data_IF_137446139574
#
_entry.id   IF_137446139574
#
_cell.length_a   1.000
_cell.length_b   1.000
_cell.length_c   1.000
_cell.angle_alpha   90.00
_cell.angle_beta   90.00
_cell.angle_gamma   90.00
#
_symmetry.space_group_name_H-M   'P 1'
#
loop_
_entity.id
_entity.type
_entity.pdbx_description
1 polymer ?
#
# COMPACT_ATOMS: atom_id res chain seq x y z
N UNK A 1 7.41 27.95 -34.46
CA UNK A 1 8.57 26.77 -33.82
C UNK A 1 7.91 26.55 -32.86
N UNK A 2 7.52 27.64 -31.30
CA UNK A 2 7.28 27.36 -29.83
C UNK A 2 5.30 26.98 -29.66
N UNK A 3 4.69 27.83 -30.94
CA UNK A 3 3.17 27.17 -30.50
C UNK A 3 3.41 25.69 -31.06
N UNK A 4 3.78 25.27 -32.31
CA UNK A 4 4.16 24.25 -32.77
C UNK A 4 4.85 22.74 -31.98
N UNK A 5 5.39 23.02 -31.08
CA UNK A 5 6.01 22.01 -30.00
C UNK A 5 5.30 21.91 -28.85
N UNK A 6 4.17 23.09 -28.56
CA UNK A 6 3.53 22.95 -27.63
C UNK A 6 2.46 22.54 -27.89
N UNK A 7 1.88 22.25 -28.95
CA UNK A 7 1.02 21.02 -29.56
C UNK A 7 1.41 20.12 -29.80
N UNK A 8 2.23 19.59 -30.28
CA UNK A 8 3.23 18.46 -29.78
C UNK A 8 3.38 18.24 -28.54
N UNK A 9 4.24 18.66 -27.69
CA UNK A 9 4.23 17.92 -26.57
C UNK A 9 2.69 17.53 -25.56
N UNK A 10 1.52 18.67 -26.46
CA UNK A 10 -0.04 18.16 -25.65
C UNK A 10 -0.24 16.70 -26.04
N UNK A 11 0.24 15.90 -27.26
CA UNK A 11 -0.18 14.74 -27.67
C UNK A 11 0.38 13.87 -26.67
N UNK A 12 1.52 14.03 -26.22
CA UNK A 12 2.50 13.03 -25.45
C UNK A 12 2.22 13.04 -23.96
N UNK A 13 1.00 14.28 -23.46
CA UNK A 13 1.26 14.73 -22.06
C UNK A 13 0.32 13.59 -21.22
N UNK A 14 0.97 12.90 -20.29
CA UNK A 14 0.83 12.60 -18.95
C UNK A 14 0.66 13.23 -17.80
N UNK A 15 -0.54 13.78 -18.05
CA UNK A 15 -1.37 14.32 -16.13
C UNK A 15 -0.32 14.31 -14.87
N UNK A 16 0.34 12.55 -14.96
CA UNK A 16 0.87 12.52 -13.43
C UNK A 16 2.46 12.29 -13.75
N UNK A 17 2.23 12.21 -14.67
CA UNK A 17 4.24 12.10 -14.69
C UNK A 17 4.77 12.37 -16.05
N UNK A 18 6.14 13.15 -15.59
CA UNK A 18 6.79 14.08 -16.72
C UNK A 18 7.47 12.28 -17.50
N UNK A 19 7.90 11.14 -16.50
CA UNK A 19 8.44 9.38 -16.83
C UNK A 19 7.57 9.41 -17.86
N UNK A 20 6.51 9.23 -17.80
CA UNK A 20 5.19 8.79 -18.60
C UNK A 20 5.54 9.34 -19.52
N UNK A 21 5.20 10.30 -19.35
CA UNK A 21 5.28 11.79 -20.83
C UNK A 21 6.13 11.83 -21.73
N UNK A 22 7.59 11.01 -21.63
CA UNK A 22 8.49 10.60 -22.32
C UNK A 22 8.59 9.56 -22.67
N UNK A 23 7.90 8.52 -21.87
CA UNK A 23 7.85 6.90 -21.86
C UNK A 23 6.79 7.41 -23.68
N UNK A 24 5.93 7.57 -23.71
CA UNK A 24 4.65 8.27 -24.64
C UNK A 24 5.56 8.83 -25.75
N UNK A 25 6.35 9.70 -25.86
CA UNK A 25 6.81 10.33 -27.04
C UNK A 25 7.68 9.11 -28.09
N UNK A 26 8.34 8.39 -26.88
CA UNK A 26 9.62 7.50 -27.51
C UNK A 26 8.86 6.01 -27.76
N UNK A 27 7.64 5.65 -27.36
CA UNK A 27 6.32 4.52 -28.00
C UNK A 27 6.01 5.23 -29.24
N UNK A 28 5.43 6.39 -29.72
CA UNK A 28 5.54 7.06 -31.14
C UNK A 28 6.48 7.42 -31.99
N UNK A 29 7.32 7.31 -31.26
CA UNK A 29 8.55 7.67 -31.95
C UNK A 29 8.67 5.81 -32.50
N UNK A 30 9.11 5.01 -32.14
CA UNK A 30 9.58 3.93 -32.13
C UNK A 30 8.16 3.51 -33.41
N UNK A 31 7.06 3.76 -33.73
CA UNK A 31 5.88 3.33 -33.97
C UNK A 31 5.62 4.24 -35.66
N UNK A 32 6.45 5.27 -35.67
CA UNK A 32 6.63 6.60 -36.25
C UNK A 32 7.00 5.58 -38.15
N UNK A 33 6.27 5.54 -38.92
CA UNK A 33 7.21 4.99 -40.34
C UNK A 33 8.76 6.18 -40.97
N UNK A 34 8.72 7.46 -40.33
CA UNK A 34 9.66 8.64 -40.68
C UNK A 34 9.84 9.20 -39.41
N UNK A 35 10.88 8.40 -38.63
CA UNK A 35 11.70 8.98 -37.59
C UNK A 35 11.83 10.16 -37.16
N UNK A 36 12.42 10.28 -38.57
CA UNK A 36 12.88 12.02 -39.03
C UNK A 36 12.23 13.11 -38.72
N UNK A 37 11.31 12.71 -39.72
CA UNK A 37 10.01 13.19 -40.37
C UNK A 37 9.24 13.98 -38.88
N UNK A 38 8.95 12.57 -37.98
CA UNK A 38 8.56 12.90 -36.69
C UNK A 38 9.17 13.67 -35.60
N UNK A 39 10.35 13.37 -35.41
CA UNK A 39 11.22 14.55 -34.88
C UNK A 39 11.40 15.86 -34.89
N UNK A 40 11.10 16.53 -36.43
CA UNK A 40 10.90 17.41 -36.83
C UNK A 40 9.50 17.78 -36.75
N UNK A 41 8.93 17.60 -36.61
CA UNK A 41 7.33 17.61 -36.17
C UNK A 41 6.85 18.07 -34.87
N UNK A 42 7.15 17.19 -34.35
CA UNK A 42 7.04 17.20 -32.84
C UNK A 42 8.12 18.03 -31.85
N UNK A 43 9.30 18.38 -32.63
CA UNK A 43 10.02 19.26 -31.72
C UNK A 43 11.30 18.36 -30.92
N UNK A 44 11.35 16.82 -31.07
CA UNK A 44 12.23 16.25 -30.75
C UNK A 44 13.47 15.74 -30.92
N UNK A 45 14.72 15.76 -30.30
CA UNK A 45 16.34 15.48 -30.76
C UNK A 45 16.61 14.50 -31.35
N UNK A 46 16.21 13.81 -32.79
CA UNK A 46 16.49 12.78 -33.33
C UNK A 46 17.20 11.76 -32.73
N UNK A 47 18.43 11.70 -32.32
CA UNK A 47 19.94 10.90 -31.64
C UNK A 47 19.63 10.29 -30.48
N UNK A 48 18.45 11.36 -29.32
CA UNK A 48 18.18 11.29 -28.25
C UNK A 48 17.57 10.33 -28.20
N UNK A 49 16.20 10.19 -28.72
CA UNK A 49 15.07 9.17 -29.51
C UNK A 49 15.76 8.22 -29.91
N UNK A 50 17.03 7.43 -31.08
CA UNK A 50 17.64 6.83 -31.62
C UNK A 50 18.33 6.02 -29.83
N UNK A 51 18.97 6.80 -29.25
CA UNK A 51 19.74 6.50 -28.16
C UNK A 51 18.70 6.08 -27.00
N UNK A 52 18.21 6.63 -26.75
CA UNK A 52 16.47 6.24 -25.90
C UNK A 52 16.09 4.69 -25.93
N UNK A 53 15.64 4.27 -27.64
CA UNK A 53 15.09 3.00 -28.14
C UNK A 53 16.10 1.99 -27.86
N UNK A 54 17.34 2.84 -28.42
CA UNK A 54 18.57 1.19 -28.07
C UNK A 54 18.40 0.81 -26.86
N UNK A 55 18.90 2.04 -25.64
CA UNK A 55 19.23 1.77 -24.31
C UNK A 55 17.48 0.87 -23.80
N UNK A 56 16.65 1.10 -24.10
CA UNK A 56 15.36 0.37 -23.75
C UNK A 56 15.53 -1.21 -24.03
N UNK A 57 15.86 -1.10 -25.39
CA UNK A 57 15.55 -2.67 -25.96
C UNK A 57 17.40 -3.54 -25.06
N UNK A 58 18.39 -2.79 -25.34
CA UNK A 58 19.01 -3.39 -24.03
C UNK A 58 19.27 -3.07 -22.60
N UNK A 59 18.03 -2.96 -22.03
CA UNK A 59 17.69 -2.69 -21.07
C UNK A 59 16.74 -4.32 -20.65
N UNK A 60 15.66 -4.22 -21.46
CA UNK A 60 14.83 -5.47 -22.20
C UNK A 60 15.99 -6.76 -21.93
N UNK A 61 16.23 -7.02 -22.85
CA UNK A 61 17.37 -7.81 -22.87
C UNK A 61 17.75 -8.82 -21.31
N UNK A 62 18.73 -7.18 -20.63
CA UNK A 62 19.37 -7.38 -19.84
C UNK A 62 18.43 -8.03 -18.67
N UNK A 63 17.28 -7.63 -18.29
CA UNK A 63 16.18 -8.00 -17.71
C UNK A 63 15.78 -9.55 -17.70
N UNK A 64 16.09 -9.95 -18.84
CA UNK A 64 15.46 -11.21 -19.47
C UNK A 64 16.52 -12.64 -19.27
N UNK A 65 17.84 -11.48 -19.16
CA UNK A 65 19.08 -12.64 -19.11
C UNK A 65 20.15 -12.53 -17.93
N UNK A 66 19.31 -11.77 -17.19
CA UNK A 66 19.90 -11.67 -15.66
C UNK A 66 19.58 -12.61 -15.21
N UNK A 67 20.00 -14.03 -14.96
CA UNK A 67 19.45 -14.39 -13.40
C UNK A 67 19.97 -13.39 -12.07
N UNK A 68 18.89 -12.87 -11.54
CA UNK A 68 19.70 -12.11 -10.90
C UNK A 68 19.72 -12.78 -9.59
N UNK A 69 20.99 -13.26 -9.24
CA UNK A 69 21.33 -14.09 -7.90
C UNK A 69 22.00 -12.92 -7.18
N UNK A 70 21.75 -12.56 -6.30
CA UNK A 70 22.69 -11.30 -4.96
C UNK A 70 21.82 -10.35 -4.41
N UNK A 71 21.51 -10.55 -3.20
CA UNK A 71 21.32 -9.73 -2.73
C UNK A 71 21.04 -10.28 -0.85
N UNK A 72 21.74 -10.24 -0.30
CA UNK A 72 22.23 -10.83 1.04
C UNK A 72 20.85 -11.25 2.23
N UNK A 73 21.39 -12.57 3.12
CA UNK A 73 20.14 -13.55 3.80
C UNK A 73 19.51 -12.37 4.96
N UNK A 74 18.19 -12.23 4.77
CA UNK A 74 17.59 -11.85 5.90
C UNK A 74 17.89 -12.27 7.36
N UNK A 75 17.86 -12.35 8.49
CA UNK A 75 18.05 -13.30 9.55
C UNK A 75 16.74 -13.73 10.20
N UNK A 76 15.69 -13.30 9.15
CA UNK A 76 14.20 -13.62 10.02
C UNK A 76 13.50 -15.25 8.53
N UNK A 77 14.36 -15.32 7.78
CA UNK A 77 14.00 -16.30 6.83
C UNK A 77 12.86 -16.61 5.90
N UNK A 78 12.91 -15.12 5.33
CA UNK A 78 11.81 -15.07 4.30
C UNK A 78 13.23 -14.66 3.17
N UNK A 79 13.55 -15.93 2.30
CA UNK A 79 14.50 -15.09 1.31
C UNK A 79 13.88 -14.35 0.22
N UNK A 80 15.04 -14.22 -0.59
CA UNK A 80 14.40 -13.01 -1.56
C UNK A 80 14.41 -14.33 -2.38
N UNK A 81 12.82 -14.15 -3.32
CA UNK A 81 12.65 -15.00 -4.07
C UNK A 81 13.26 -14.23 -5.40
N UNK A 82 14.07 -15.61 -6.14
CA UNK A 82 14.70 -15.01 -7.37
C UNK A 82 13.97 -14.47 -7.88
N UNK A 83 14.22 -13.33 -8.78
CA UNK A 83 12.89 -12.60 -9.64
C UNK A 83 13.11 -13.93 -10.89
N UNK A 84 11.79 -14.22 -10.91
CA UNK A 84 11.25 -14.97 -11.87
C UNK A 84 10.06 -14.30 -12.68
N UNK A 85 10.17 -14.07 -14.02
CA UNK A 85 9.58 -13.48 -15.11
C UNK A 85 8.50 -14.57 -15.14
N UNK A 86 7.07 -14.45 -15.19
CA UNK A 86 6.36 -15.54 -15.83
C UNK A 86 5.16 -14.45 -16.37
N UNK A 87 5.26 -13.62 -17.02
CA UNK A 87 4.77 -13.02 -17.77
C UNK A 87 4.65 -12.86 -19.09
N UNK A 88 5.40 -13.98 -20.10
CA UNK A 88 5.75 -13.86 -21.26
C UNK A 88 7.31 -14.07 -21.95
N UNK A 89 7.68 -13.64 -22.98
CA UNK A 89 8.63 -13.86 -23.75
C UNK A 89 9.13 -12.15 -24.03
N UNK A 90 10.33 -12.11 -24.14
CA UNK A 90 10.64 -10.71 -24.65
C UNK A 90 10.28 -10.59 -25.77
N UNK A 91 9.67 -11.32 -26.94
CA UNK A 91 8.58 -10.55 -28.06
C UNK A 91 7.35 -10.51 -27.45
N UNK A 92 6.89 -11.17 -26.30
CA UNK A 92 5.62 -10.78 -25.80
C UNK A 92 5.11 -9.13 -25.15
N UNK A 93 6.51 -8.89 -24.86
CA UNK A 93 6.39 -7.44 -24.17
C UNK A 93 7.13 -6.44 -25.26
N UNK A 94 7.53 -6.58 -26.23
CA UNK A 94 8.23 -5.64 -27.44
C UNK A 94 6.64 -5.48 -27.86
N UNK A 95 5.75 -6.87 -27.93
CA UNK A 95 3.95 -6.69 -28.91
C UNK A 95 3.86 -5.78 -27.68
N UNK A 96 3.05 -5.95 -26.67
CA UNK A 96 2.14 -4.97 -26.15
C UNK A 96 2.88 -3.74 -26.41
N UNK A 97 4.32 -3.85 -25.61
CA UNK A 97 4.91 -2.13 -26.28
C UNK A 97 4.51 -1.56 -27.78
N UNK A 98 4.04 -2.02 -28.75
CA UNK A 98 4.09 -1.87 -30.15
C UNK A 98 1.85 -1.40 -29.88
N UNK A 99 1.45 -2.77 -29.20
CA UNK A 99 0.44 -3.02 -29.88
C UNK A 99 -0.41 -1.24 -29.40
N UNK A 100 -1.08 -1.13 -30.51
CA UNK A 100 -2.44 0.25 -30.57
C UNK A 100 -3.44 0.13 -30.77
N UNK A 101 -3.81 -1.89 -30.68
CA UNK A 101 -5.47 -2.17 -30.82
C UNK A 101 -5.94 -1.74 -30.14
N UNK A 102 -7.31 -0.69 -30.11
CA UNK A 102 -8.14 -0.45 -29.31
C UNK A 102 -8.34 0.39 -27.99
N UNK A 103 -8.73 1.94 -28.27
CA UNK A 103 -9.22 3.03 -27.31
C UNK A 103 -7.91 2.60 -26.48
N UNK A 104 -6.52 2.14 -26.32
CA UNK A 104 -5.40 2.72 -25.16
C UNK A 104 -4.49 3.32 -25.77
N UNK A 105 -4.84 4.36 -26.11
CA UNK A 105 -3.90 5.52 -26.32
C UNK A 105 -3.20 5.67 -25.22
N UNK A 106 -3.84 5.65 -24.01
CA UNK A 106 -3.11 5.99 -22.70
C UNK A 106 -3.00 4.42 -21.94
N UNK A 107 -2.28 4.24 -20.94
CA UNK A 107 -2.22 3.30 -20.20
C UNK A 107 -3.47 3.40 -18.95
N UNK A 108 -3.79 2.50 -18.59
CA UNK A 108 -4.57 2.43 -17.93
C UNK A 108 -4.74 2.83 -16.35
N UNK A 109 -5.53 3.57 -15.71
CA UNK A 109 -4.74 4.45 -14.47
C UNK A 109 -4.44 3.35 -13.46
N UNK A 110 -4.62 2.07 -12.95
CA UNK A 110 -4.01 0.98 -11.97
C UNK A 110 -2.86 0.99 -12.96
N UNK A 111 -2.17 0.87 -14.09
CA UNK A 111 -0.85 0.80 -14.59
C UNK A 111 -0.27 1.95 -14.40
N UNK A 112 -0.55 3.10 -14.74
CA UNK A 112 -0.24 4.35 -14.15
C UNK A 112 0.52 4.32 -12.92
N UNK A 113 -0.63 3.99 -11.79
CA UNK A 113 -0.01 4.16 -10.63
C UNK A 113 0.85 2.84 -10.06
N UNK A 114 1.23 2.09 -10.76
CA UNK A 114 2.03 0.53 -10.65
C UNK A 114 3.27 1.28 -11.28
N UNK A 115 3.42 2.09 -12.23
CA UNK A 115 4.49 2.69 -12.51
C UNK A 115 4.81 3.54 -11.43
N UNK A 116 4.13 4.31 -11.17
CA UNK A 116 4.72 5.24 -10.49
C UNK A 116 5.03 4.91 -8.73
N UNK A 117 4.56 3.88 -8.58
CA UNK A 117 5.02 3.08 -7.02
C UNK A 117 6.15 2.58 -7.90
N UNK A 118 6.80 2.15 -8.79
CA UNK A 118 8.01 1.71 -9.28
C UNK A 118 9.01 2.45 -9.40
N UNK A 119 8.84 3.81 -9.70
CA UNK A 119 9.35 4.99 -10.10
C UNK A 119 9.54 5.29 -8.74
N UNK A 120 9.20 5.73 -7.78
CA UNK A 120 9.02 6.12 -6.07
C UNK A 120 9.83 4.93 -5.41
N UNK A 121 9.23 3.57 -6.24
CA UNK A 121 10.67 3.13 -4.59
C UNK A 121 12.67 3.06 -5.40
N UNK A 122 12.10 3.18 -6.98
CA UNK A 122 13.73 3.37 -6.78
C UNK A 122 14.44 5.16 -6.26
N UNK A 123 13.66 5.76 -6.06
CA UNK A 123 14.52 6.86 -5.59
C UNK A 123 13.39 7.43 -4.08
N UNK A 124 13.43 6.87 -2.94
CA UNK A 124 12.36 6.92 -1.67
C UNK A 124 13.07 8.48 -1.17
N UNK A 125 14.13 8.99 -1.65
CA UNK A 125 15.26 9.87 -0.86
C UNK A 125 14.45 11.15 -1.61
N UNK A 126 14.15 11.11 -2.67
CA UNK A 126 13.79 12.12 -3.51
C UNK A 126 12.53 12.53 -3.77
N UNK A 127 11.62 12.70 -2.90
CA UNK A 127 10.53 12.67 -2.57
C UNK A 127 10.25 14.21 -2.56
N UNK A 128 9.32 15.40 -2.84
CA UNK A 128 8.72 16.34 -2.53
C UNK A 128 7.49 16.88 -2.11
N UNK A 129 7.44 17.77 -0.67
CA UNK A 129 5.80 17.81 -0.67
C UNK A 129 5.69 19.22 -0.75
N UNK A 130 4.05 18.87 -1.35
CA UNK A 130 3.83 20.36 -1.86
C UNK A 130 3.87 21.41 -0.50
N UNK A 131 4.00 22.51 -1.02
CA UNK A 131 4.15 24.12 0.11
C UNK A 131 2.86 24.70 -0.35
N UNK A 132 1.54 24.37 0.32
CA UNK A 132 0.43 25.14 0.44
C UNK A 132 0.63 26.55 1.28
N UNK A 133 0.30 27.89 0.57
CA UNK A 133 0.36 29.03 0.48
C UNK A 133 0.35 29.42 2.03
N UNK A 134 1.39 29.41 2.88
CA UNK A 134 1.04 29.76 4.40
C UNK A 134 1.03 31.13 4.24
N UNK A 135 -0.20 31.77 4.97
CA UNK A 135 -0.15 33.33 5.29
C UNK A 135 1.22 34.07 5.89
N UNK A 136 2.04 34.39 5.22
CA UNK A 136 3.52 35.28 5.69
C UNK A 136 4.51 35.39 5.04
N UNK A 137 4.32 34.81 3.87
CA UNK A 137 5.79 35.35 2.59
C UNK A 137 5.76 36.38 2.58
N UNK A 138 6.89 37.01 1.86
CA UNK A 138 7.00 38.68 2.03
C UNK A 138 6.30 38.99 0.09
N UNK A 139 6.45 40.00 -0.15
CA UNK A 139 6.22 40.53 -1.20
C UNK A 139 6.87 40.42 -3.11
N UNK A 140 7.74 39.99 -2.72
CA UNK A 140 8.71 39.30 -3.80
C UNK A 140 8.22 37.79 -3.86
N UNK A 141 7.77 37.00 -3.35
CA UNK A 141 7.22 35.75 -3.61
C UNK A 141 5.63 35.95 -4.09
N UNK A 142 4.98 36.79 -3.63
CA UNK A 142 3.33 36.85 -4.81
C UNK A 142 3.76 36.84 -6.31
N UNK A 143 5.05 37.04 -6.76
CA UNK A 143 5.16 37.01 -8.41
C UNK A 143 5.78 35.97 -8.97
N UNK A 144 5.82 34.80 -7.97
CA UNK A 144 6.23 33.39 -8.54
C UNK A 144 5.17 32.69 -8.82
N UNK A 145 4.91 32.29 -10.16
CA UNK A 145 3.60 31.96 -10.84
C UNK A 145 4.12 30.42 -10.43
N UNK A 146 4.91 29.82 -10.00
CA UNK A 146 5.59 28.09 -9.71
C UNK A 146 5.40 27.87 -8.48
N UNK A 147 4.82 26.14 -8.83
CA UNK A 147 4.51 26.00 -7.74
C UNK A 147 5.82 25.42 -7.04
N UNK A 148 5.61 25.72 -5.48
CA UNK A 148 6.80 25.42 -4.63
C UNK A 148 6.66 24.27 -3.85
N UNK A 149 7.54 23.73 -3.74
CA UNK A 149 7.47 21.97 -3.06
C UNK A 149 8.85 22.03 -1.58
N UNK A 150 8.80 21.40 -0.70
CA UNK A 150 10.13 21.04 0.42
C UNK A 150 10.47 19.54 -0.48
N UNK A 151 11.67 19.41 -1.02
CA UNK A 151 12.24 18.18 -1.30
C UNK A 151 13.18 17.69 0.03
N UNK A 152 12.67 16.29 0.42
CA UNK A 152 12.97 15.28 1.91
C UNK A 152 14.70 15.92 1.93
N UNK A 153 15.26 15.69 0.84
CA UNK A 153 17.08 15.56 1.44
C UNK A 153 17.30 17.12 1.24
N UNK A 154 16.11 18.25 1.00
CA UNK A 154 16.46 19.71 0.93
C UNK A 154 16.13 20.37 1.78
N UNK A 155 16.76 21.73 2.54
CA UNK A 155 16.51 22.50 3.39
C UNK A 155 15.72 23.63 2.38
N UNK A 156 16.22 24.38 1.22
CA UNK A 156 15.42 25.45 0.55
C UNK A 156 14.81 24.51 -0.14
N UNK A 157 13.53 25.76 -0.81
CA UNK A 157 12.63 25.74 -1.32
C UNK A 157 12.58 25.14 -2.63
N UNK A 158 12.13 24.60 -3.53
CA UNK A 158 12.33 23.87 -4.98
C UNK A 158 11.09 24.26 -5.41
N UNK A 159 11.41 24.20 -6.79
CA UNK A 159 10.10 24.97 -8.06
C UNK A 159 10.06 23.72 -9.05
N UNK A 160 8.65 24.04 -9.09
CA UNK A 160 8.02 22.71 -9.75
C UNK A 160 8.20 23.65 -11.36
N UNK A 161 9.23 23.22 -12.73
CA UNK A 161 8.90 23.85 -14.27
C UNK A 161 7.46 24.13 -14.35
N UNK A 162 7.25 24.89 -14.96
CA UNK A 162 6.02 25.06 -15.99
C UNK A 162 5.72 24.28 -16.83
N UNK A 163 6.88 23.71 -17.58
CA UNK A 163 6.97 22.54 -18.61
C UNK A 163 7.23 21.59 -18.46
N UNK A 164 6.78 21.20 -16.83
CA UNK A 164 6.19 20.16 -16.33
C UNK A 164 5.28 19.32 -16.53
N UNK A 165 4.75 17.79 -17.14
CA UNK A 165 3.29 17.80 -17.47
C UNK A 165 2.62 17.82 -15.89
N UNK A 166 3.10 17.17 -15.30
CA UNK A 166 2.89 17.71 -13.73
C UNK A 166 2.38 18.95 -12.96
N UNK A 167 2.82 19.82 -13.34
CA UNK A 167 3.21 21.46 -12.98
C UNK A 167 1.31 21.73 -12.85
N UNK A 168 0.28 21.21 -13.64
CA UNK A 168 -0.96 21.82 -13.82
C UNK A 168 -2.10 20.89 -12.75
N UNK A 169 -1.20 19.76 -12.84
CA UNK A 169 -2.10 19.13 -11.23
C UNK A 169 -1.79 19.67 -10.21
N UNK A 170 0.03 19.97 -9.78
CA UNK A 170 0.23 20.34 -8.80
C UNK A 170 0.24 19.43 -7.41
N UNK A 171 0.33 17.72 -7.30
CA UNK A 171 0.11 16.90 -6.37
C UNK A 171 0.84 17.15 -5.33
N UNK A 172 0.22 17.05 -4.32
CA UNK A 172 0.45 16.85 -2.56
C UNK A 172 1.85 16.33 -2.39
N UNK A 173 2.23 15.64 -3.05
CA UNK A 173 3.65 14.86 -2.89
C UNK A 173 3.97 14.38 -4.49
N UNK A 174 5.34 13.95 -5.00
CA UNK A 174 5.76 13.86 -5.83
C UNK A 174 7.46 13.55 -5.86
N UNK A 175 7.67 12.27 -6.95
CA UNK A 175 9.42 12.27 -6.76
C UNK A 175 9.95 12.59 -7.71
N UNK A 176 10.94 12.83 -8.14
CA UNK A 176 11.44 13.60 -8.84
C UNK A 176 12.58 12.99 -9.57
N UNK A 177 13.32 13.19 -10.75
CA UNK A 177 14.96 12.42 -11.09
C UNK A 177 16.13 13.21 -10.78
N UNK A 178 15.88 14.49 -10.68
CA UNK A 178 16.88 15.46 -10.38
C UNK A 178 16.58 17.06 -9.83
N UNK A 179 17.26 17.58 -9.23
CA UNK A 179 17.15 18.77 -9.13
C UNK A 179 18.31 19.54 -9.90
N UNK A 180 17.21 20.82 -11.13
CA UNK A 180 18.40 21.59 -11.60
C UNK A 180 18.59 23.29 -11.28
N UNK A 181 20.24 23.16 -10.50
CA UNK A 181 20.03 24.29 -10.23
C UNK A 181 19.98 25.83 -11.14
N UNK A 182 19.58 26.70 -11.49
CA UNK A 182 19.57 27.52 -12.27
C UNK A 182 20.22 29.11 -11.56
N UNK A 183 18.76 29.89 -11.41
CA UNK A 183 17.89 31.01 -10.56
C UNK A 183 17.98 30.68 -9.01
N UNK A 184 17.05 29.14 -9.19
CA UNK A 184 16.54 28.74 -8.15
C UNK A 184 17.01 27.59 -8.38
N UNK A 185 16.64 26.14 -7.33
CA UNK A 185 16.48 24.51 -7.63
C UNK A 185 15.43 24.65 -8.47
N UNK A 186 15.26 23.88 -9.47
CA UNK A 186 13.85 23.46 -10.28
C UNK A 186 13.70 21.63 -10.15
N UNK A 187 13.24 21.06 -9.96
CA UNK A 187 12.36 19.75 -10.18
C UNK A 187 12.43 19.39 -11.36
N UNK A 188 13.12 18.39 -12.13
CA UNK A 188 13.24 18.46 -13.02
C UNK A 188 12.61 16.35 -12.91
N UNK A 189 11.94 15.90 -13.64
CA UNK A 189 11.06 14.49 -14.40
C UNK A 189 10.32 13.55 -12.95
N UNK A 190 9.34 14.83 -12.56
CA UNK A 190 8.63 14.87 -11.66
C UNK A 190 7.13 13.70 -12.03
N UNK A 191 7.06 13.02 -10.46
CA UNK A 191 5.93 11.67 -10.75
C UNK A 191 5.10 11.91 -10.17
N UNK A 192 4.03 12.04 -9.66
CA UNK A 192 2.75 12.22 -8.73
C UNK A 192 2.73 11.06 -7.82
N UNK A 193 2.97 11.12 -6.72
CA UNK A 193 2.92 10.16 -5.51
C UNK A 193 2.09 10.30 -4.52
N UNK A 194 1.45 8.94 -3.78
CA UNK A 194 0.58 9.45 -3.39
C UNK A 194 0.88 8.85 -1.75
N UNK A 195 0.03 9.53 -0.61
CA UNK A 195 0.47 9.46 0.94
C UNK A 195 0.78 7.64 0.98
N UNK A 196 -0.52 6.83 0.78
CA UNK A 196 -0.22 5.60 1.47
C UNK A 196 0.83 4.80 0.57
N UNK A 197 1.80 5.37 -0.68
CA UNK A 197 2.71 4.36 -1.12
C UNK A 197 3.90 4.54 -0.63
N UNK A 198 4.04 6.05 0.36
CA UNK A 198 5.28 6.39 0.98
C UNK A 198 5.75 5.74 2.21
N UNK A 199 4.87 5.42 2.75
CA UNK A 199 4.53 4.41 4.02
C UNK A 199 4.56 2.60 3.24
N UNK A 200 4.43 2.44 2.42
CA UNK A 200 4.33 1.05 1.96
C UNK A 200 5.23 0.88 1.33
N UNK A 201 6.03 1.47 0.20
CA UNK A 201 7.51 1.64 -0.61
C UNK A 201 8.76 2.23 0.12
N UNK A 202 8.21 3.30 0.73
CA UNK A 202 9.40 4.20 1.18
C UNK A 202 9.44 4.10 3.07
N UNK A 203 9.69 2.76 3.38
CA UNK A 203 9.56 2.33 4.85
C UNK A 203 10.87 2.94 5.65
N UNK A 204 12.28 3.06 4.83
CA UNK A 204 13.43 3.35 5.01
C UNK A 204 13.07 4.82 5.83
N UNK A 205 12.57 5.52 4.91
CA UNK A 205 12.43 7.11 5.38
C UNK A 205 11.00 6.98 6.52
N UNK A 206 10.27 6.57 6.51
CA UNK A 206 9.40 6.83 7.43
C UNK A 206 10.11 6.40 8.95
N UNK A 207 9.23 6.99 9.97
CA UNK A 207 9.35 6.99 11.27
C UNK A 207 7.69 7.03 11.83
N UNK A 208 7.91 6.17 12.79
CA UNK A 208 6.41 5.41 13.36
C UNK A 208 6.06 6.18 14.67
N UNK A 209 5.21 6.65 14.98
CA UNK A 209 4.96 7.39 16.39
C UNK A 209 4.77 5.55 17.15
N UNK A 210 4.65 5.62 18.40
CA UNK A 210 3.62 4.60 19.82
C UNK A 210 2.55 4.07 18.89
N UNK A 211 2.13 2.95 19.18
CA UNK A 211 0.56 2.50 18.78
C UNK A 211 -0.48 3.73 19.63
N UNK A 212 -1.16 4.09 18.88
CA UNK A 212 -2.50 5.08 19.05
C UNK A 212 -3.71 3.64 20.21
N UNK A 213 -3.26 5.02 21.34
CA UNK A 213 -5.02 4.18 21.77
C UNK A 213 -6.27 4.65 21.34
N UNK A 214 -6.49 5.41 20.56
CA UNK A 214 -7.70 5.89 19.94
C UNK A 214 -6.76 6.16 18.04
N UNK A 215 -7.52 5.42 17.35
CA UNK A 215 -8.22 4.18 17.21
C UNK A 215 -7.54 3.03 17.84
N UNK A 216 -8.50 2.21 18.24
CA UNK A 216 -8.31 0.54 18.97
C UNK A 216 -7.75 -0.24 17.75
N UNK A 217 -6.52 -1.05 18.54
CA UNK A 217 -6.26 -1.98 17.90
C UNK A 217 -7.33 -2.85 17.50
N UNK A 218 -7.10 -3.19 16.15
CA UNK A 218 -8.15 -4.12 15.51
C UNK A 218 -7.56 -5.49 15.14
N UNK A 219 -8.39 -7.24 14.96
CA UNK A 219 -8.24 -8.03 13.82
C UNK A 219 -8.09 -7.96 12.89
N UNK A 220 -7.52 -8.39 11.49
CA UNK A 220 -7.94 -8.04 10.47
C UNK A 220 -7.92 -9.81 9.48
N UNK A 221 -9.27 -9.90 9.49
CA UNK A 221 -9.74 -11.04 9.17
C UNK A 221 -8.67 -11.53 7.59
N UNK A 222 -8.67 -10.88 6.93
CA UNK A 222 -8.33 -11.29 5.73
C UNK A 222 -6.11 -11.71 5.64
N UNK A 223 -5.64 -11.46 6.47
CA UNK A 223 -4.01 -11.51 6.99
C UNK A 223 -4.07 -12.34 7.64
N UNK A 224 -5.42 -12.55 8.57
CA UNK A 224 -5.51 -13.04 10.14
C UNK A 224 -4.44 -12.59 11.08
N UNK A 225 -4.09 -11.16 11.11
CA UNK A 225 -3.25 -10.55 12.49
C UNK A 225 -3.93 -9.68 13.06
N UNK A 226 -3.54 -8.96 14.26
CA UNK A 226 -4.38 -8.07 14.99
C UNK A 226 -2.88 -6.62 14.42
N UNK A 227 -3.62 -6.10 14.04
CA UNK A 227 -3.37 -4.67 13.88
C UNK A 227 -3.31 -3.84 14.74
N UNK A 228 -2.66 -2.94 15.34
CA UNK A 228 -2.45 -1.62 15.33
C UNK A 228 -2.50 -0.63 14.48
N UNK A 229 -3.29 1.12 15.01
CA UNK A 229 -2.80 2.40 14.42
C UNK A 229 -1.08 3.01 14.65
N UNK A 230 -0.95 3.89 14.05
CA UNK A 230 0.33 4.45 14.18
C UNK A 230 0.31 5.99 13.25
N UNK A 231 1.05 7.14 13.74
CA UNK A 231 0.87 8.43 12.71
C UNK A 231 2.42 7.85 12.16
N UNK A 232 2.31 7.75 11.09
CA UNK A 232 3.66 7.86 9.98
C UNK A 232 4.36 9.49 9.85
N UNK A 233 5.64 9.29 10.08
CA UNK A 233 6.38 10.64 9.65
C UNK A 233 7.13 10.21 8.19
N UNK A 234 7.35 11.04 7.58
CA UNK A 234 8.65 10.75 6.17
C UNK A 234 9.22 12.08 6.49
N UNK A 235 10.71 11.31 5.91
CA UNK A 235 11.97 11.91 5.77
C UNK A 235 12.35 12.96 6.85
N UNK A 236 13.11 13.81 6.22
CA UNK A 236 14.25 14.64 7.15
C UNK A 236 12.90 15.94 7.91
N UNK A 237 12.11 16.16 7.11
CA UNK A 237 11.04 17.03 7.90
C UNK A 237 9.93 17.04 8.51
N UNK A 238 9.73 15.37 8.48
CA UNK A 238 8.89 14.35 9.56
C UNK A 238 7.53 14.85 9.11
N UNK A 239 7.35 14.90 7.95
CA UNK A 239 5.81 15.02 6.78
C UNK A 239 5.46 14.36 7.84
N UNK A 240 4.02 14.71 8.41
CA UNK A 240 2.73 13.89 9.21
C UNK A 240 2.07 12.84 7.89
N UNK A 241 2.10 11.95 7.88
CA UNK A 241 1.06 11.28 6.84
C UNK A 241 -0.18 10.61 7.48
N UNK A 242 -1.07 9.84 6.78
CA UNK A 242 -2.36 9.86 7.23
C UNK A 242 -2.01 8.46 8.73
N UNK A 243 -2.92 8.56 9.15
CA UNK A 243 -3.46 6.95 9.58
C UNK A 243 -2.72 5.41 9.08
N UNK A 244 -1.58 5.14 9.54
CA UNK A 244 -1.61 3.51 9.01
C UNK A 244 -1.74 2.37 10.06
N UNK A 245 -2.01 1.48 9.50
CA UNK A 245 -2.45 0.21 10.14
C UNK A 245 -1.21 -0.40 9.92
N UNK A 246 -0.56 -1.01 11.49
CA UNK A 246 0.91 -2.34 11.28
C UNK A 246 0.01 -3.52 12.25
N UNK A 247 0.91 -4.54 12.47
CA UNK A 247 1.25 -5.39 13.28
C UNK A 247 1.45 -5.34 14.86
N UNK A 248 0.58 -5.97 15.71
CA UNK A 248 0.91 -5.42 16.81
C UNK A 248 1.90 -5.85 17.56
N UNK A 249 3.19 -5.29 18.01
CA UNK A 249 4.13 -6.08 18.37
C UNK A 249 3.77 -7.11 19.84
N UNK A 250 3.32 -6.39 21.03
CA UNK A 250 2.69 -7.01 21.83
C UNK A 250 1.94 -8.17 22.44
N UNK A 251 3.17 -9.07 22.67
CA UNK A 251 2.49 -10.77 22.58
C UNK A 251 0.95 -10.79 23.05
N UNK A 252 0.75 -10.22 24.84
CA UNK A 252 -0.10 -10.43 25.60
C UNK A 252 -1.42 -9.61 24.76
N UNK A 253 -1.13 -8.30 24.10
CA UNK A 253 -2.02 -7.87 23.54
C UNK A 253 -2.69 -8.20 22.30
N UNK A 254 -1.85 -8.20 21.83
CA UNK A 254 -2.42 -9.29 20.30
C UNK A 254 -3.07 -10.25 21.03
N UNK A 255 -3.21 -11.15 21.76
CA UNK A 255 -4.13 -11.97 22.49
C UNK A 255 -5.67 -11.64 23.19
N UNK A 256 -4.95 -10.45 23.85
CA UNK A 256 -6.81 -9.81 23.96
C UNK A 256 -7.93 -8.86 23.05
N UNK A 257 -6.44 -8.83 22.08
CA UNK A 257 -7.12 -8.22 21.38
C UNK A 257 -8.45 -9.28 19.84
N UNK A 258 -7.48 -10.12 19.62
CA UNK A 258 -8.14 -11.51 19.03
C UNK A 258 -9.13 -11.81 19.97
N UNK A 259 -9.07 -12.19 21.31
CA UNK A 259 -9.70 -12.97 21.97
C UNK A 259 -11.57 -11.63 21.97
N UNK A 260 -11.25 -10.63 21.98
CA UNK A 260 -12.49 -9.28 21.66
C UNK A 260 -12.56 -9.84 20.30
N UNK A 261 -12.18 -9.62 19.56
CA UNK A 261 -12.55 -10.05 17.99
C UNK A 261 -13.35 -11.10 17.85
N UNK A 262 -12.90 -12.65 18.26
CA UNK A 262 -13.35 -13.63 18.17
C UNK A 262 -14.41 -13.98 18.94
N UNK A 263 -14.99 -13.33 20.19
CA UNK A 263 -16.74 -13.00 20.75
C UNK A 263 -17.03 -11.80 20.03
N UNK A 264 -16.55 -11.13 19.26
CA UNK A 264 -17.06 -9.88 18.82
C UNK A 264 -17.87 -10.69 17.18
N UNK A 265 -17.58 -11.97 16.60
CA UNK A 265 -17.64 -12.56 15.51
C UNK A 265 -16.74 -12.34 14.26
N UNK A 266 -15.77 -11.45 14.42
CA UNK A 266 -15.48 -11.01 13.27
C UNK A 266 -14.13 -12.22 13.06
N UNK A 267 -13.73 -13.47 13.71
CA UNK A 267 -13.30 -14.27 13.35
C UNK A 267 -13.74 -15.24 12.65
N UNK A 268 -15.67 -15.39 13.55
CA UNK A 268 -15.53 -16.74 13.36
C UNK A 268 -17.59 -16.18 13.16
N UNK A 269 -18.44 -15.76 12.27
CA UNK A 269 -19.45 -15.20 12.18
C UNK A 269 -20.20 -15.53 12.60
N UNK A 270 -20.37 -16.84 12.87
CA UNK A 270 -21.42 -17.56 13.40
C UNK A 270 -21.95 -17.07 15.03
N UNK A 271 -20.97 -16.82 15.77
CA UNK A 271 -20.58 -15.74 16.97
C UNK A 271 -21.55 -14.22 16.88
N UNK A 272 -21.67 -13.55 15.77
CA UNK A 272 -22.48 -12.52 15.37
C UNK A 272 -23.87 -12.75 16.11
N UNK A 273 -24.93 -13.42 15.87
CA UNK A 273 -26.09 -13.92 16.40
C UNK A 273 -26.39 -13.78 17.77
N UNK A 274 -25.25 -14.30 18.16
CA UNK A 274 -25.30 -14.73 19.71
C UNK A 274 -24.61 -13.89 20.89
N UNK A 275 -24.03 -12.74 20.16
CA UNK A 275 -23.55 -11.65 20.63
C UNK A 275 -24.86 -11.03 21.82
N UNK A 276 -25.94 -11.22 21.28
CA UNK A 276 -26.96 -10.68 22.10
C UNK A 276 -26.94 -11.51 23.42
N UNK A 277 -26.81 -12.56 23.41
CA UNK A 277 -26.69 -13.45 24.83
C UNK A 277 -25.41 -13.63 25.69
N UNK A 278 -24.27 -13.05 25.29
CA UNK A 278 -23.54 -12.97 26.12
C UNK A 278 -23.78 -12.10 27.07
N UNK A 279 -22.58 -12.32 28.23
CA UNK A 279 -23.23 -11.65 29.55
C UNK A 279 -22.71 -10.52 30.07
N UNK A 280 -22.07 -10.17 29.16
CA UNK A 280 -20.77 -8.74 28.89
C UNK A 280 -20.48 -8.49 27.49
N UNK A 281 -20.62 -6.90 27.14
CA UNK A 281 -19.62 -7.12 25.96
C UNK A 281 -18.22 -7.38 25.66
N UNK A 282 -18.14 -7.79 24.55
CA UNK A 282 -16.98 -8.20 24.15
C UNK A 282 -15.52 -7.40 24.35
N UNK A 283 -16.01 -5.65 24.06
CA UNK A 283 -15.00 -4.64 24.29
C UNK A 283 -14.76 -4.48 25.80
N UNK A 284 -15.25 -5.19 26.46
CA UNK A 284 -14.98 -5.27 28.02
C UNK A 284 -13.53 -5.80 28.07
N UNK A 285 -12.82 -6.36 27.19
CA UNK A 285 -12.05 -7.59 27.61
C UNK A 285 -10.28 -6.33 26.96
N UNK A 286 -10.94 -5.03 26.51
CA UNK A 286 -9.65 -4.69 26.04
C UNK A 286 -9.48 -3.28 27.00
N UNK A 287 -10.23 -3.57 28.39
CA UNK A 287 -9.97 -2.94 29.33
C UNK A 287 -9.06 -3.03 30.31
N UNK A 288 -7.49 -2.27 30.86
CA UNK A 288 -7.10 -3.07 31.61
C UNK A 288 -7.16 -3.70 32.88
N UNK A 289 -8.55 -2.91 33.64
CA UNK A 289 -9.04 -3.87 34.91
C UNK A 289 -9.74 -4.43 34.65
N UNK A 290 -9.85 -5.28 33.49
CA UNK A 290 -10.92 -6.19 32.61
C UNK A 290 -9.95 -7.56 33.09
N UNK A 291 -8.85 -7.63 33.24
CA UNK A 291 -7.75 -8.79 33.56
C UNK A 291 -8.76 -9.04 35.35
N UNK A 292 -8.63 -8.60 35.92
CA UNK A 292 -9.07 -9.24 37.72
C UNK A 292 -10.56 -9.44 37.21
N UNK A 293 -11.18 -9.12 36.32
CA UNK A 293 -12.87 -10.40 36.08
C UNK A 293 -12.53 -12.10 35.50
N UNK A 294 -12.54 -12.39 36.38
CA UNK A 294 -12.54 -14.00 36.14
C UNK A 294 -12.46 -14.46 35.12
N UNK A 295 -13.93 -14.18 34.46
CA UNK A 295 -13.92 -14.70 33.01
C UNK A 295 -13.21 -14.38 31.85
N UNK A 296 -12.72 -12.86 31.70
CA UNK A 296 -11.38 -12.63 31.24
C UNK A 296 -10.12 -13.19 31.49
N UNK A 297 -10.01 -13.30 32.53
CA UNK A 297 -8.82 -14.02 33.42
C UNK A 297 -8.27 -15.26 32.83
N UNK A 298 -9.45 -16.23 32.98
CA UNK A 298 -9.60 -17.66 32.12
C UNK A 298 -9.21 -17.37 31.00
N UNK A 299 -10.29 -16.58 30.36
CA UNK A 299 -10.25 -17.04 28.49
C UNK A 299 -8.81 -16.46 28.05
N UNK A 300 -8.44 -15.37 28.52
CA UNK A 300 -6.80 -15.10 27.98
C UNK A 300 -5.69 -15.91 28.53
N UNK A 301 -6.03 -16.11 29.96
CA UNK A 301 -4.49 -16.70 30.48
C UNK A 301 -4.63 -18.51 29.57
N UNK A 302 -5.72 -19.20 29.50
CA UNK A 302 -5.70 -20.50 28.50
C UNK A 302 -5.21 -19.94 27.24
N UNK A 303 -5.70 -18.60 27.02
CA UNK A 303 -5.24 -18.61 25.13
C UNK A 303 -3.38 -17.78 25.27
N UNK A 304 -2.64 -17.90 26.33
CA UNK A 304 -1.47 -17.45 27.08
C UNK A 304 -0.86 -18.58 26.62
N UNK A 305 -1.60 -19.80 27.79
CA UNK A 305 -0.93 -20.72 28.43
C UNK A 305 -1.07 -21.92 27.60
N UNK A 306 -1.91 -22.25 26.29
CA UNK A 306 -2.30 -23.20 25.14
C UNK A 306 -1.37 -24.27 24.85
N UNK A 307 -1.38 -25.31 24.67
CA UNK A 307 -0.23 -26.13 24.88
C UNK A 307 -0.06 -25.80 23.51
N UNK A 308 -0.41 -25.52 22.35
CA UNK A 308 -0.23 -25.82 20.77
C UNK A 308 -0.05 -24.24 20.35
N UNK A 309 1.06 -23.70 21.68
CA UNK A 309 1.27 -22.04 21.46
C UNK A 309 0.02 -20.88 21.85
N UNK A 310 0.58 -19.58 21.35
CA UNK A 310 -0.44 -18.59 21.64
C UNK A 310 -1.39 -18.59 20.75
N UNK A 311 -2.82 -18.33 20.71
CA UNK A 311 -3.59 -18.39 19.99
C UNK A 311 -4.05 -16.66 20.17
N UNK A 312 -3.60 -16.01 19.16
CA UNK A 312 -3.06 -14.92 18.63
C UNK A 312 -3.66 -14.37 17.24
N UNK A 313 -4.26 -15.56 16.23
CA UNK A 313 -4.43 -15.90 14.97
C UNK A 313 -5.75 -17.02 14.41
N UNK A 314 -6.28 -17.06 13.66
CA UNK A 314 -6.93 -18.07 13.52
C UNK A 314 -6.25 -19.20 12.69
N UNK A 315 -5.26 -19.18 12.24
CA UNK A 315 -4.59 -20.16 11.69
C UNK A 315 -3.91 -20.87 13.12
N UNK A 316 -3.55 -20.29 14.40
CA UNK A 316 -3.22 -20.38 15.41
C UNK A 316 -4.36 -21.74 16.21
N UNK A 317 -5.58 -20.72 16.15
CA UNK A 317 -6.82 -21.30 16.36
C UNK A 317 -6.98 -22.59 16.17
N UNK A 318 -7.12 -22.63 14.76
CA UNK A 318 -7.26 -23.98 13.83
C UNK A 318 -6.55 -25.22 14.21
N UNK A 319 -4.91 -24.87 14.46
CA UNK A 319 -4.13 -25.72 14.71
C UNK A 319 -4.64 -26.34 16.15
N UNK A 320 -4.81 -25.71 17.08
CA UNK A 320 -5.62 -25.65 18.68
C UNK A 320 -6.42 -26.55 18.61
N UNK A 321 -7.23 -26.14 17.91
CA UNK A 321 -9.04 -27.22 17.90
C UNK A 321 -8.83 -28.47 17.14
N UNK A 322 -7.54 -28.69 16.36
CA UNK A 322 -7.14 -29.77 15.65
C UNK A 322 -6.62 -30.83 16.78
N UNK A 323 -5.85 -30.20 17.54
CA UNK A 323 -5.21 -31.65 18.52
C UNK A 323 -6.39 -31.64 19.73
N UNK A 324 -7.14 -30.26 19.98
CA UNK A 324 -7.94 -30.59 21.20
C UNK A 324 -9.35 -29.79 20.56
N UNK A 325 -10.65 -30.62 20.30
CA UNK A 325 -11.29 -29.97 19.83
C UNK A 325 -12.12 -29.16 21.23
N UNK A 326 -12.12 -29.62 22.32
CA UNK A 326 -12.33 -28.95 23.67
C UNK A 326 -11.70 -27.70 24.42
N UNK A 327 -10.75 -27.28 23.67
CA UNK A 327 -9.52 -26.35 24.08
C UNK A 327 -10.74 -24.98 23.78
N UNK A 328 -10.97 -24.37 25.44
CA UNK A 328 -11.33 -22.97 25.25
C UNK A 328 -13.08 -23.03 25.12
N UNK A 329 -13.75 -24.46 25.49
CA UNK A 329 -15.22 -24.92 25.27
C UNK A 329 -15.64 -23.96 26.77
N UNK A 330 -14.99 -24.42 27.68
CA UNK A 330 -15.29 -23.80 28.72
C UNK A 330 -15.71 -22.58 29.18
N UNK A 331 -14.13 -22.30 28.64
CA UNK A 331 -14.15 -20.48 28.64
C UNK A 331 -14.46 -19.37 27.79
N UNK A 332 -14.94 -20.21 26.96
CA UNK A 332 -16.06 -19.34 25.81
C UNK A 332 -17.73 -19.67 26.24
N UNK A 333 -17.65 -20.52 26.98
CA UNK A 333 -19.48 -21.11 27.05
C UNK A 333 -19.68 -19.85 28.32
N UNK A 334 -18.74 -19.78 29.46
CA UNK A 334 -18.61 -18.75 30.27
C UNK A 334 -19.38 -17.43 30.50
N UNK A 335 -18.80 -17.07 29.05
CA UNK A 335 -19.09 -15.71 28.29
C UNK A 335 -20.93 -15.34 27.96
N UNK A 336 -21.53 -16.94 27.73
CA UNK A 336 -22.82 -16.81 27.57
C UNK A 336 -23.84 -16.70 29.03
N UNK A 337 -25.07 -16.29 29.15
CA UNK A 337 -25.63 -16.49 29.86
C UNK A 337 -26.11 -17.80 30.11
N UNK A 338 -26.65 -18.27 31.86
CA UNK A 338 -26.97 -19.35 31.53
C UNK A 338 -28.42 -20.49 31.18
N UNK A 339 -29.28 -19.24 30.12
CA UNK A 339 -30.06 -19.49 29.20
C UNK A 339 -29.58 -19.85 27.84
N UNK A 340 -28.44 -19.75 27.59
CA UNK A 340 -28.27 -19.54 26.50
C UNK A 340 -27.05 -21.15 26.60
N UNK A 341 -27.06 -22.14 27.26
CA UNK A 341 -25.33 -23.24 27.37
C UNK A 341 -26.74 -23.95 26.76
N UNK A 342 -27.65 -24.53 26.90
CA UNK A 342 -28.36 -25.76 25.78
C UNK A 342 -27.89 -25.40 24.61
N UNK A 343 -28.12 -24.25 23.95
CA UNK A 343 -27.42 -23.91 22.45
C UNK A 343 -26.41 -23.84 22.19
N UNK A 344 -25.68 -23.66 23.19
CA UNK A 344 -24.10 -23.54 23.47
C UNK A 344 -23.22 -24.61 22.80
N UNK A 345 -23.87 -26.09 22.98
CA UNK A 345 -23.45 -27.10 21.79
C UNK A 345 -23.05 -26.90 20.48
N UNK A 346 -24.53 -26.41 19.86
CA UNK A 346 -24.95 -26.45 18.66
C UNK A 346 -24.23 -25.59 17.84
N UNK A 347 -23.75 -24.58 18.73
CA UNK A 347 -22.89 -23.10 18.10
C UNK A 347 -21.42 -23.53 18.23
N UNK A 348 -20.85 -24.42 19.20
CA UNK A 348 -19.42 -24.42 19.23
C UNK A 348 -19.43 -25.60 17.98
N UNK A 349 -19.93 -26.48 17.40
CA UNK A 349 -20.15 -27.41 16.59
C UNK A 349 -20.35 -26.39 15.01
N UNK A 350 -20.86 -25.59 15.04
CA UNK A 350 -20.74 -24.61 13.99
C UNK A 350 -19.15 -23.76 13.79
N UNK A 351 -18.71 -23.41 15.53
CA UNK A 351 -17.63 -22.74 15.25
C UNK A 351 -16.63 -23.39 14.72
N UNK A 352 -16.50 -25.09 15.05
CA UNK A 352 -15.69 -25.75 15.04
C UNK A 352 -15.73 -26.24 13.66
N UNK A 353 -16.66 -25.86 12.43
CA UNK A 353 -16.97 -26.06 11.20
C UNK A 353 -16.01 -24.91 10.67
N UNK A 354 -16.81 -23.51 10.73
CA UNK A 354 -16.30 -21.92 10.51
C UNK A 354 -14.86 -21.97 10.72
N UNK A 355 -13.83 -22.83 11.65
CA UNK A 355 -12.53 -22.66 11.46
C UNK A 355 -11.97 -23.18 10.43
N UNK A 356 -12.44 -24.43 9.89
CA UNK A 356 -11.82 -25.01 8.27
C UNK A 356 -12.07 -24.10 7.45
N UNK A 357 -13.34 -23.70 7.22
CA UNK A 357 -13.25 -22.65 5.88
C UNK A 357 -12.67 -21.47 5.34
N UNK A 358 -12.47 -21.51 4.18
CA UNK A 358 -11.87 -19.89 4.01
C UNK A 358 -12.23 -18.87 4.23
N UNK A 359 -11.43 -17.90 5.05
CA UNK A 359 -12.20 -16.66 5.21
C UNK A 359 -13.19 -15.76 4.25
N UNK A 360 -12.35 -16.15 2.92
CA UNK A 360 -12.89 -15.33 1.36
C UNK A 360 -14.23 -15.79 1.37
N UNK A 361 -14.78 -17.01 2.19
CA UNK A 361 -16.23 -17.32 1.85
C UNK A 361 -17.18 -17.18 2.39
N UNK A 362 -17.06 -16.31 2.90
CA UNK A 362 -17.69 -15.50 4.48
C UNK A 362 -17.98 -13.74 3.81
N UNK A 363 -17.04 -13.63 2.87
CA UNK A 363 -17.46 -12.35 2.00
C UNK A 363 -18.08 -12.34 1.03
N UNK A 364 -18.15 -13.43 0.60
CA UNK A 364 -19.57 -13.85 -0.80
C UNK A 364 -20.64 -13.80 -0.49
N UNK A 365 -20.91 -14.60 0.92
CA UNK A 365 -22.51 -14.62 1.53
C UNK A 365 -22.90 -13.41 1.97
N UNK A 366 -21.84 -11.99 1.77
CA UNK A 366 -22.88 -10.65 2.05
C UNK A 366 -23.39 -10.33 0.47
N UNK A 367 -22.94 -10.61 -0.24
CA UNK A 367 -23.63 -10.42 -1.88
C UNK A 367 -24.63 -10.49 -2.15
N UNK A 368 -25.26 -11.94 -1.69
CA UNK A 368 -26.83 -12.72 -1.93
C UNK A 368 -27.70 -11.76 -1.08
N UNK A 369 -27.60 -11.01 -0.35
CA UNK A 369 -29.11 -10.01 -0.63
C UNK A 369 -29.26 -9.00 -1.17
N UNK A 370 -29.77 -9.12 -1.84
CA UNK A 370 -30.66 -8.20 -2.95
C UNK A 370 -32.31 -8.14 -2.50
N UNK A 371 -32.33 -6.21 -2.44
CA UNK A 371 -33.52 -6.70 -1.52
C UNK A 371 -34.44 -7.08 -2.52
N UNK A 372 -35.46 -7.85 -1.98
CA UNK A 372 -36.75 -7.36 -2.80
C UNK A 372 -37.99 -6.22 -1.99
#
# INVERSE_FOLDING_TARGET
MKETVRVARAKFLNPTSDALTTANALRCFELATNPVAFCSENGLHLKTMEEMSKLRKQLLHLVFNSKVSGCQMDPNGEGPQDFSWGHGTIEDVEASWKDCSGNHKSLQLNEEEILGQAIFAGWPDRVARRIKRVSGLSQEDMKATSVRYQACMVTETVFLHRRSAVSKSAPEFLVYSELMHSKRPYIHGATRVEASWLVKYGQSMCQFSAPLSDPKPFYNRLIDEVLCWVKPTFGTHLWELPLHSRPLEGKAERVTVFACALLEGKVLPCLKPARKFMAAPPGTILRPEASGIKRVGNLLSRMKSSRAGRIDSRVALKKVWETNPKELFGEIMDWFQEGFHEQFESLWEQMLSEVRMDPRDFVSKKKKKVPN
#
